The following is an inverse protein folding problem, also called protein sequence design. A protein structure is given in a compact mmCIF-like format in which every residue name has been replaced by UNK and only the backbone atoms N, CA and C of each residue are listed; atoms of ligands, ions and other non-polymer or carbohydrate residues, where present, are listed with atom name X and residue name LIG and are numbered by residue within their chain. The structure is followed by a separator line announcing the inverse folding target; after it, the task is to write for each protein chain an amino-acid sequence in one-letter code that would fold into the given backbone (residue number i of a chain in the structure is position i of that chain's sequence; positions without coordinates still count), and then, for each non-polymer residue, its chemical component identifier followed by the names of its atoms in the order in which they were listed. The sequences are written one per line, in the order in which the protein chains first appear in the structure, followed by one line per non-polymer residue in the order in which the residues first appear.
data_IF_959780036869
#
_entry.id   IF_959780036869
#
_cell.length_a   1.000
_cell.length_b   1.000
_cell.length_c   1.000
_cell.angle_alpha   90.00
_cell.angle_beta   90.00
_cell.angle_gamma   90.00
#
_symmetry.space_group_name_H-M   'P 1'
#
loop_
_entity.id
_entity.type
_entity.pdbx_description
1 polymer ?
#
# COMPACT_ATOMS: atom_id res chain seq x y z
N UNK A 1 12.02 19.56 4.49
CA UNK A 1 10.90 18.72 4.26
C UNK A 1 11.33 17.91 3.04
N UNK A 2 12.03 16.39 2.78
CA UNK A 2 12.16 15.20 1.66
C UNK A 2 11.08 15.35 0.98
N UNK A 3 10.24 15.64 -0.61
CA UNK A 3 9.52 15.07 -0.67
C UNK A 3 9.86 13.87 -1.63
N UNK A 4 9.54 12.56 -0.54
CA UNK A 4 9.77 11.44 -1.80
C UNK A 4 8.36 11.37 -2.51
N UNK A 5 8.61 11.76 -3.58
CA UNK A 5 7.55 11.79 -4.66
C UNK A 5 7.97 9.96 -4.96
N UNK A 6 6.83 9.11 -4.60
CA UNK A 6 7.02 8.11 -5.81
C UNK A 6 6.68 8.29 -7.25
N UNK A 7 7.59 8.40 -7.69
CA UNK A 7 8.31 9.34 -8.83
C UNK A 7 8.03 7.88 -10.31
N UNK A 8 7.15 6.94 -10.15
CA UNK A 8 7.41 6.16 -10.87
C UNK A 8 6.17 6.49 -12.26
N UNK A 9 6.37 6.66 -13.46
CA UNK A 9 5.39 6.68 -14.32
C UNK A 9 4.38 5.54 -14.25
N UNK A 10 3.07 5.59 -14.11
CA UNK A 10 2.22 4.37 -13.82
C UNK A 10 1.65 3.64 -14.69
N UNK A 11 3.02 3.30 -15.91
CA UNK A 11 3.25 2.27 -16.67
C UNK A 11 3.89 1.06 -15.89
N UNK A 12 3.14 0.22 -15.71
CA UNK A 12 3.86 -1.23 -15.47
C UNK A 12 4.89 -1.23 -15.74
N UNK A 13 5.58 -2.10 -15.12
CA UNK A 13 7.26 -2.81 -15.54
C UNK A 13 6.99 -3.75 -16.63
N UNK A 14 7.70 -3.69 -17.84
CA UNK A 14 7.71 -4.22 -18.79
C UNK A 14 8.29 -5.57 -18.28
N UNK A 15 8.09 -6.96 -18.04
CA UNK A 15 8.29 -7.67 -17.41
C UNK A 15 8.88 -8.79 -19.02
N UNK A 16 10.42 -9.06 -18.79
CA UNK A 16 11.27 -9.82 -19.54
C UNK A 16 11.63 -11.22 -19.17
N UNK A 17 11.43 -11.97 -20.03
CA UNK A 17 12.28 -13.32 -20.32
C UNK A 17 12.17 -13.96 -21.24
N UNK A 18 13.36 -15.56 -21.33
CA UNK A 18 13.11 -16.47 -22.44
C UNK A 18 11.91 -17.24 -22.39
N UNK A 19 12.02 -17.59 -23.48
CA UNK A 19 10.71 -19.18 -23.68
C UNK A 19 11.06 -20.56 -24.30
N UNK A 20 11.31 -20.72 -23.73
CA UNK A 20 12.01 -21.93 -24.00
C UNK A 20 11.45 -23.29 -25.20
N UNK A 21 9.62 -22.88 -25.16
CA UNK A 21 9.62 -24.14 -26.63
C UNK A 21 8.58 -22.91 -27.23
N UNK A 22 8.87 -23.07 -28.91
CA UNK A 22 8.27 -22.87 -29.64
C UNK A 22 6.51 -22.58 -29.32
N UNK A 23 5.80 -21.77 -29.72
CA UNK A 23 4.41 -21.53 -29.99
C UNK A 23 3.95 -22.03 -31.45
N UNK A 24 2.53 -22.66 -31.56
CA UNK A 24 1.91 -22.82 -32.88
C UNK A 24 1.69 -21.44 -33.25
N UNK A 25 1.73 -21.32 -34.16
CA UNK A 25 0.87 -20.19 -35.21
C UNK A 25 -0.63 -20.55 -35.47
N UNK A 26 -1.18 -20.96 -34.50
CA UNK A 26 -3.06 -20.99 -34.81
C UNK A 26 -3.52 -19.95 -34.24
N UNK A 27 -4.21 -19.00 -35.01
CA UNK A 27 -4.80 -17.91 -35.39
C UNK A 27 -5.59 -17.70 -33.89
N UNK A 28 -5.27 -17.59 -32.57
CA UNK A 28 -6.15 -16.74 -32.03
C UNK A 28 -7.67 -16.51 -32.32
N UNK A 29 -8.41 -17.60 -31.93
CA UNK A 29 -10.08 -16.97 -32.57
C UNK A 29 -10.63 -15.93 -31.20
N UNK A 30 -11.43 -15.46 -31.71
CA UNK A 30 -12.17 -13.97 -30.69
C UNK A 30 -12.64 -15.52 -29.41
N UNK A 31 -12.25 -16.74 -29.49
CA UNK A 31 -12.18 -17.15 -27.97
C UNK A 31 -11.34 -17.35 -26.90
N UNK A 32 -10.49 -16.98 -27.86
CA UNK A 32 -8.92 -17.58 -27.14
C UNK A 32 -9.24 -16.58 -25.74
N UNK A 33 -8.65 -17.32 -24.55
CA UNK A 33 -8.05 -16.46 -23.84
C UNK A 33 -6.61 -16.53 -22.95
N UNK A 34 -6.21 -16.16 -22.14
CA UNK A 34 -4.89 -15.92 -21.56
C UNK A 34 -5.05 -16.47 -20.01
N UNK A 35 -4.51 -17.95 -20.29
CA UNK A 35 -4.55 -18.53 -18.76
C UNK A 35 -3.46 -18.31 -18.15
N UNK A 36 -3.31 -17.19 -16.56
CA UNK A 36 -2.06 -17.36 -16.22
C UNK A 36 -2.13 -18.18 -15.06
N UNK A 37 -1.80 -19.44 -15.00
CA UNK A 37 -1.40 -20.04 -13.62
C UNK A 37 -0.49 -19.48 -13.06
N UNK A 38 -0.31 -20.00 -11.50
CA UNK A 38 0.24 -19.76 -10.23
C UNK A 38 0.27 -21.17 -9.13
N UNK A 39 0.42 -22.06 -9.57
CA UNK A 39 -0.02 -23.56 -8.99
C UNK A 39 0.21 -23.15 -7.03
N UNK A 40 1.48 -22.39 -6.58
CA UNK A 40 2.17 -22.69 -5.52
C UNK A 40 1.03 -22.08 -4.83
N UNK A 41 0.51 -20.88 -4.84
CA UNK A 41 -0.84 -20.13 -4.48
C UNK A 41 -2.55 -20.25 -4.87
N UNK A 42 -2.62 -21.64 -5.99
CA UNK A 42 -3.71 -22.05 -6.49
C UNK A 42 -4.52 -20.86 -7.04
N UNK A 43 -3.58 -19.68 -7.84
CA UNK A 43 -4.72 -18.76 -8.76
C UNK A 43 -4.50 -18.79 -9.78
N UNK A 44 -5.54 -18.45 -10.45
CA UNK A 44 -5.94 -18.34 -11.71
C UNK A 44 -6.57 -17.20 -12.19
N UNK A 45 -5.24 -16.61 -13.05
CA UNK A 45 -5.62 -15.66 -14.16
C UNK A 45 -6.33 -15.64 -15.14
N UNK A 46 -7.54 -15.57 -15.47
CA UNK A 46 -8.19 -15.97 -16.97
C UNK A 46 -9.24 -14.45 -17.89
N UNK A 47 -8.10 -13.93 -18.60
CA UNK A 47 -8.31 -12.95 -19.33
C UNK A 47 -9.08 -13.25 -21.15
N UNK A 48 -9.65 -13.01 -21.42
CA UNK A 48 -10.12 -13.01 -22.75
C UNK A 48 -9.68 -12.09 -23.90
N UNK A 49 -9.14 -12.24 -24.83
CA UNK A 49 -9.13 -11.40 -26.05
C UNK A 49 -9.53 -10.78 -26.25
N UNK A 50 -8.94 -9.25 -25.89
CA UNK A 50 -9.71 -8.35 -25.96
C UNK A 50 -10.10 -7.82 -28.19
N UNK A 51 -8.68 -8.19 -28.53
CA UNK A 51 -8.34 -7.75 -29.76
C UNK A 51 -7.88 -9.28 -30.83
N UNK A 52 -8.07 -8.91 -32.14
CA UNK A 52 -7.12 -10.14 -33.12
C UNK A 52 -5.28 -9.84 -32.57
N UNK A 53 -4.64 -10.39 -32.36
CA UNK A 53 -3.07 -10.56 -32.36
C UNK A 53 -3.02 -10.36 -33.42
N UNK A 54 -1.96 -9.50 -33.68
CA UNK A 54 -0.93 -8.70 -34.57
C UNK A 54 0.01 -9.45 -34.87
N UNK A 55 0.40 -10.47 -36.09
CA UNK A 55 1.57 -10.99 -35.87
C UNK A 55 2.12 -10.14 -37.34
N UNK A 56 4.07 -10.79 -36.76
CA UNK A 56 4.67 -9.62 -37.85
C UNK A 56 5.63 -11.16 -37.97
N UNK A 57 7.14 -10.61 -38.65
CA UNK A 57 7.88 -11.83 -39.05
C UNK A 57 8.26 -12.03 -37.35
N UNK A 58 8.72 -10.92 -36.89
CA UNK A 58 9.60 -11.32 -35.32
C UNK A 58 8.62 -10.59 -34.18
N UNK A 59 7.60 -10.31 -34.12
CA UNK A 59 6.85 -10.53 -33.17
C UNK A 59 5.18 -10.62 -33.66
N UNK A 60 5.08 -10.78 -32.01
CA UNK A 60 3.56 -11.25 -31.49
C UNK A 60 2.69 -10.25 -30.38
N UNK A 61 1.93 -9.57 -31.07
CA UNK A 61 0.77 -9.09 -30.03
C UNK A 61 0.24 -9.52 -29.99
N UNK A 62 -1.02 -9.29 -28.47
CA UNK A 62 -2.15 -9.77 -28.17
C UNK A 62 -2.59 -9.03 -26.85
N UNK A 63 -3.67 -8.67 -26.94
CA UNK A 63 -4.49 -7.52 -26.33
C UNK A 63 -5.30 -8.10 -25.42
N UNK A 64 -5.11 -8.46 -24.03
CA UNK A 64 -6.36 -9.19 -23.27
C UNK A 64 -6.81 -8.04 -22.50
N UNK A 65 -8.32 -8.50 -22.00
CA UNK A 65 -9.21 -7.78 -21.16
C UNK A 65 -9.28 -8.54 -19.32
N UNK A 66 -8.49 -7.87 -18.36
CA UNK A 66 -8.30 -8.09 -17.74
C UNK A 66 -9.17 -7.86 -16.41
N UNK A 67 -9.82 -6.36 -16.69
CA UNK A 67 -11.08 -6.21 -15.78
C UNK A 67 -11.70 -4.52 -16.47
N UNK A 68 -12.69 -4.13 -16.35
CA UNK A 68 -13.12 -3.11 -17.11
C UNK A 68 -12.51 -2.26 -17.34
N UNK A 69 -11.60 -2.12 -16.80
CA UNK A 69 -10.75 -0.28 -16.88
C UNK A 69 -9.12 -0.88 -16.88
N UNK A 70 -8.70 -2.26 -17.34
CA UNK A 70 -7.42 -3.04 -17.59
C UNK A 70 -7.33 -3.70 -17.96
N UNK A 71 -6.35 -3.61 -18.83
CA UNK A 71 -5.98 -4.37 -19.97
C UNK A 71 -4.40 -4.85 -20.28
N UNK A 72 -4.68 -6.30 -20.32
CA UNK A 72 -3.22 -6.55 -20.47
C UNK A 72 -2.31 -6.75 -21.80
N UNK A 73 -1.41 -6.15 -22.20
CA UNK A 73 -0.62 -6.24 -23.32
C UNK A 73 0.11 -7.18 -23.37
N UNK A 74 0.27 -8.27 -24.32
CA UNK A 74 1.82 -9.24 -24.48
C UNK A 74 2.53 -9.39 -25.79
N UNK A 75 3.48 -8.94 -25.58
CA UNK A 75 4.16 -8.85 -27.13
C UNK A 75 5.24 -10.49 -26.34
N UNK A 76 4.93 -10.51 -27.37
CA UNK A 76 6.58 -12.19 -27.83
C UNK A 76 7.02 -11.37 -28.50
N UNK A 77 8.51 -11.73 -28.51
CA UNK A 77 9.66 -11.38 -29.86
C UNK A 77 10.04 -12.98 -30.29
N UNK A 78 10.70 -12.67 -31.31
CA UNK A 78 11.36 -14.25 -31.74
C UNK A 78 11.27 -14.59 -33.20
N UNK A 79 11.20 -15.41 -33.69
CA UNK A 79 11.46 -15.75 -35.46
C UNK A 79 10.61 -17.04 -35.50
N UNK A 80 9.96 -16.65 -36.98
CA UNK A 80 9.24 -17.58 -37.76
C UNK A 80 10.22 -18.53 -37.67
N UNK A 81 9.69 -20.19 -37.63
CA UNK A 81 10.24 -21.05 -38.00
C UNK A 81 10.05 -21.88 -38.96
N UNK A 82 10.70 -21.47 -39.99
CA UNK A 82 10.52 -22.02 -41.35
C UNK A 82 10.40 -22.92 -41.98
N UNK A 83 9.00 -22.92 -42.65
CA UNK A 83 8.23 -24.60 -42.94
C UNK A 83 7.53 -25.46 -42.19
N UNK A 84 7.51 -24.51 -40.81
CA UNK A 84 7.06 -25.59 -39.57
C UNK A 84 5.39 -24.69 -39.17
N UNK A 85 5.22 -23.63 -39.56
CA UNK A 85 3.70 -22.83 -39.01
C UNK A 85 4.20 -22.49 -37.64
N UNK A 86 5.28 -22.36 -36.86
CA UNK A 86 5.61 -21.97 -35.50
C UNK A 86 6.27 -20.98 -35.41
N UNK A 87 6.03 -20.37 -34.02
CA UNK A 87 7.30 -18.84 -33.67
C UNK A 87 7.81 -19.47 -32.83
N UNK A 88 8.95 -19.27 -32.93
CA UNK A 88 9.92 -19.36 -31.91
C UNK A 88 10.42 -18.13 -30.90
N UNK A 89 9.44 -18.34 -30.16
CA UNK A 89 9.78 -17.15 -29.11
C UNK A 89 11.22 -17.52 -28.67
N UNK A 90 11.72 -16.07 -28.35
CA UNK A 90 12.53 -16.19 -27.94
C UNK A 90 12.93 -15.26 -26.49
N UNK A 91 11.90 -14.24 -26.43
CA UNK A 91 11.34 -13.10 -25.52
C UNK A 91 10.07 -12.82 -25.49
N UNK A 92 9.42 -12.24 -23.92
CA UNK A 92 8.62 -11.85 -23.99
C UNK A 92 8.28 -10.48 -23.44
N UNK A 93 7.24 -9.55 -23.41
CA UNK A 93 6.96 -8.51 -22.84
C UNK A 93 5.68 -8.54 -22.36
N UNK A 94 5.01 -8.26 -21.09
CA UNK A 94 4.17 -8.00 -20.81
C UNK A 94 3.71 -6.76 -20.10
N UNK A 95 2.69 -6.54 -20.43
CA UNK A 95 2.51 -4.63 -20.14
C UNK A 95 0.78 -4.38 -19.25
N UNK A 96 0.71 -3.97 -18.36
CA UNK A 96 -0.85 -3.66 -17.92
C UNK A 96 -1.13 -2.09 -18.40
N UNK A 97 -2.23 -2.15 -19.01
CA UNK A 97 -2.46 -0.53 -19.50
C UNK A 97 -4.26 -0.38 -18.39
N UNK A 98 -3.49 0.97 -17.65
CA UNK A 98 -5.04 1.18 -16.59
C UNK A 98 -5.94 2.49 -17.58
N UNK A 99 -6.74 2.09 -17.92
CA UNK A 99 -7.98 2.97 -19.09
C UNK A 99 -8.29 4.10 -17.86
N UNK A 100 -8.37 4.01 -17.07
CA UNK A 100 -9.03 5.03 -16.20
C UNK A 100 -8.43 4.81 -14.47
N UNK A 101 -7.44 5.80 -14.14
CA UNK A 101 -7.00 5.55 -12.91
C UNK A 101 -7.63 5.44 -11.44
N UNK A 102 -8.54 4.55 -11.53
CA UNK A 102 -9.57 4.62 -10.52
C UNK A 102 -8.78 3.11 -9.76
N UNK A 103 -8.75 3.26 -8.19
CA UNK A 103 -8.43 2.43 -6.76
C UNK A 103 -7.92 0.71 -7.33
N UNK A 104 -9.69 0.67 -7.55
CA UNK A 104 -9.88 -0.58 -8.51
C UNK A 104 -8.64 -1.44 -9.64
N UNK A 105 -8.72 -0.73 -10.43
CA UNK A 105 -7.90 -0.71 -11.74
C UNK A 105 -6.33 -1.02 -11.08
N UNK A 106 -5.66 0.23 -10.22
CA UNK A 106 -4.42 -0.13 -9.80
C UNK A 106 -4.11 -1.24 -8.40
N UNK A 107 -5.33 -1.81 -7.92
CA UNK A 107 -4.94 -2.75 -7.23
C UNK A 107 -5.22 -3.92 -8.20
N UNK A 108 -5.74 -4.43 -8.93
CA UNK A 108 -5.81 -5.72 -9.63
C UNK A 108 -4.37 -5.52 -10.50
N UNK A 109 -3.59 -4.64 -10.63
CA UNK A 109 -2.67 -4.29 -11.55
C UNK A 109 -1.33 -4.44 -10.46
N UNK A 110 -1.26 -3.67 -9.41
CA UNK A 110 -0.17 -4.12 -8.33
C UNK A 110 -0.29 -5.70 -7.58
N UNK A 111 -1.60 -6.37 -7.30
CA UNK A 111 -1.67 -7.56 -6.89
C UNK A 111 -0.64 -8.87 -8.05
N UNK A 112 -1.45 -8.79 -9.63
CA UNK A 112 -0.74 -9.31 -10.44
C UNK A 112 0.49 -9.72 -10.21
N UNK A 113 1.23 -7.68 -10.34
CA UNK A 113 2.18 -7.52 -10.68
C UNK A 113 3.60 -8.39 -9.49
N UNK A 114 2.62 -7.89 -8.43
CA UNK A 114 3.49 -8.20 -7.17
C UNK A 114 3.52 -10.12 -7.17
N UNK A 115 2.38 -10.63 -7.56
CA UNK A 115 2.47 -12.05 -7.24
C UNK A 115 3.49 -12.75 -8.65
N UNK A 116 3.14 -11.92 -9.71
CA UNK A 116 4.25 -12.81 -10.76
C UNK A 116 5.47 -12.25 -10.61
N UNK A 117 6.22 -11.23 -9.78
CA UNK A 117 7.49 -10.78 -9.61
C UNK A 117 8.11 -11.82 -8.18
N UNK A 118 6.76 -11.65 -7.36
CA UNK A 118 7.13 -12.76 -6.26
C UNK A 118 7.64 -14.46 -6.57
N UNK A 119 6.74 -15.26 -7.42
CA UNK A 119 6.55 -16.44 -7.89
C UNK A 119 8.14 -16.58 -8.43
N UNK A 120 7.94 -15.70 -9.09
CA UNK A 120 9.11 -15.70 -10.04
C UNK A 120 9.21 -16.71 -11.29
N UNK A 121 7.83 -17.95 -11.36
CA UNK A 121 7.46 -18.64 -12.44
C UNK A 121 6.12 -18.70 -12.68
N UNK A 122 5.71 -18.47 -13.74
CA UNK A 122 4.27 -19.01 -14.15
C UNK A 122 4.10 -19.55 -15.57
N UNK A 123 2.98 -20.41 -15.28
CA UNK A 123 2.26 -21.25 -16.79
C UNK A 123 1.74 -20.35 -17.17
N UNK A 124 1.94 -19.87 -18.63
CA UNK A 124 1.22 -19.15 -19.61
C UNK A 124 0.69 -19.74 -20.82
N UNK A 125 -0.94 -19.66 -21.09
CA UNK A 125 -1.35 -20.38 -22.18
C UNK A 125 -2.57 -19.44 -23.16
N UNK A 126 -2.30 -19.72 -24.13
CA UNK A 126 -2.77 -18.78 -25.18
C UNK A 126 -3.57 -19.82 -26.20
N UNK A 127 -4.05 -20.33 -25.37
CA UNK A 127 -5.69 -20.84 -25.99
C UNK A 127 -5.58 -22.17 -26.64
N UNK A 128 -5.98 -23.47 -26.33
CA UNK A 128 -5.70 -24.65 -26.89
C UNK A 128 -5.01 -25.00 -25.47
N UNK A 129 -5.79 -26.92 -24.78
CA UNK A 129 -5.37 -27.27 -23.45
C UNK A 129 -3.92 -28.19 -23.66
N UNK A 130 -2.66 -27.37 -24.74
CA UNK A 130 -1.70 -28.58 -25.23
C UNK A 130 -0.23 -27.92 -25.03
N UNK A 131 -0.38 -26.36 -25.33
CA UNK A 131 0.72 -25.62 -25.66
C UNK A 131 0.79 -24.58 -23.49
N UNK A 132 1.57 -25.21 -22.83
CA UNK A 132 1.72 -24.16 -21.87
C UNK A 132 3.47 -23.20 -22.05
N UNK A 133 3.71 -22.54 -22.26
CA UNK A 133 4.89 -21.88 -21.54
C UNK A 133 5.20 -21.70 -20.30
N UNK A 134 6.26 -22.03 -19.86
CA UNK A 134 7.02 -22.05 -18.14
C UNK A 134 7.74 -20.48 -18.92
N UNK A 135 7.02 -19.51 -18.01
CA UNK A 135 7.73 -17.64 -18.07
C UNK A 135 8.45 -17.86 -16.70
N UNK A 136 9.77 -16.98 -16.98
CA UNK A 136 10.44 -16.71 -15.46
C UNK A 136 10.15 -15.31 -15.40
N UNK A 137 10.10 -14.65 -14.33
CA UNK A 137 10.39 -12.82 -13.78
C UNK A 137 11.04 -13.01 -12.85
N UNK A 138 12.16 -12.21 -12.81
CA UNK A 138 13.07 -11.64 -11.99
C UNK A 138 12.94 -10.17 -11.84
N UNK A 139 11.99 -9.41 -11.33
CA UNK A 139 11.65 -8.66 -10.52
C UNK A 139 12.56 -8.23 -9.56
N UNK A 140 13.39 -7.37 -9.17
CA UNK A 140 13.79 -6.61 -8.03
C UNK A 140 13.14 -6.59 -6.66
N UNK A 141 13.37 -6.91 -5.62
CA UNK A 141 12.62 -6.86 -4.65
C UNK A 141 12.13 -5.70 -4.19
N UNK A 142 12.62 -4.51 -4.05
CA UNK A 142 12.20 -2.72 -4.01
C UNK A 142 11.29 -3.02 -5.04
N UNK A 143 11.34 -3.08 -6.13
CA UNK A 143 10.21 -2.99 -7.08
C UNK A 143 8.89 -4.20 -6.60
N UNK A 144 9.33 -5.17 -5.78
CA UNK A 144 7.84 -5.95 -5.62
C UNK A 144 7.67 -5.27 -4.24
N UNK A 145 8.18 -4.16 -3.34
CA UNK A 145 7.63 -3.75 -2.31
C UNK A 145 7.02 -2.52 -2.62
N UNK A 146 7.29 -1.66 -3.54
CA UNK A 146 6.99 -0.73 -4.20
C UNK A 146 5.19 -1.94 -4.74
N UNK A 147 4.90 -2.22 -5.31
CA UNK A 147 3.85 -3.05 -5.89
C UNK A 147 2.76 -3.51 -4.83
N UNK A 148 3.60 -3.56 -3.55
CA UNK A 148 2.59 -4.64 -2.83
C UNK A 148 1.86 -3.40 -1.71
N UNK A 149 3.14 -2.35 -1.56
CA UNK A 149 2.89 -0.94 -0.88
C UNK A 149 1.19 -0.44 -1.97
N UNK A 150 1.65 -0.32 -3.16
CA UNK A 150 0.71 0.50 -3.65
C UNK A 150 -0.52 -0.31 -4.04
N UNK A 151 -0.71 -2.13 -3.99
CA UNK A 151 -2.12 -3.02 -3.19
C UNK A 151 -2.57 -2.25 -2.20
N UNK A 152 -1.42 -2.08 -1.16
CA UNK A 152 -2.14 -2.02 -0.05
C UNK A 152 -3.11 -0.51 0.46
N UNK A 153 -1.98 0.57 -0.39
CA UNK A 153 -2.79 1.91 -0.31
C UNK A 153 -4.31 1.75 -1.10
N UNK A 154 -3.73 0.89 -2.54
CA UNK A 154 -5.06 1.24 -3.26
C UNK A 154 -6.52 0.66 -2.79
N UNK A 155 -6.49 -0.64 -2.10
CA UNK A 155 -7.30 -1.26 -1.21
C UNK A 155 -7.61 -0.46 -0.19
N UNK A 156 -6.96 0.18 0.72
CA UNK A 156 -7.52 1.24 1.39
C UNK A 156 -8.53 2.44 0.83
N UNK A 157 -8.45 2.94 -0.44
CA UNK A 157 -8.98 3.75 -1.51
C UNK A 157 -10.16 3.08 -1.46
N UNK A 158 -10.24 1.90 -1.73
CA UNK A 158 -11.24 1.04 -2.51
C UNK A 158 -12.49 0.92 -1.24
N UNK A 159 -12.05 0.16 0.19
CA UNK A 159 -12.62 0.04 0.88
C UNK A 159 -13.31 2.06 1.60
N UNK A 160 -13.01 2.41 1.48
CA UNK A 160 -12.95 4.35 1.40
C UNK A 160 -14.36 4.58 0.59
N UNK A 161 -14.27 4.27 -0.91
CA UNK A 161 -14.68 4.67 -2.01
C UNK A 161 -16.58 3.50 -1.54
N UNK A 162 -16.25 2.48 -1.50
CA UNK A 162 -17.55 1.83 -1.04
C UNK A 162 -18.23 2.10 0.63
N UNK A 163 -17.19 2.25 1.41
CA UNK A 163 -18.51 3.05 2.54
C UNK A 163 -18.67 4.55 2.80
N UNK A 164 -17.90 5.26 1.69
CA UNK A 164 -18.66 6.82 1.46
C UNK A 164 -19.54 7.07 0.24
N UNK A 165 -19.42 6.22 -0.53
CA UNK A 165 -19.80 6.23 -2.20
C UNK A 165 -18.77 7.62 -2.82
N UNK A 166 -18.36 7.50 -2.28
CA UNK A 166 -17.07 8.82 -2.85
C UNK A 166 -16.21 7.87 -4.20
N UNK A 167 -15.95 8.70 -5.45
CA UNK A 167 -14.91 8.10 -5.91
C UNK A 167 -13.83 9.06 -6.45
N UNK A 168 -12.63 8.44 -6.53
CA UNK A 168 -11.37 8.91 -6.40
C UNK A 168 -10.84 8.71 -7.83
N UNK A 169 -9.72 9.06 -8.17
CA UNK A 169 -8.58 9.04 -9.18
C UNK A 169 -7.42 9.08 -8.66
N UNK A 170 -6.29 7.87 -9.17
CA UNK A 170 -5.13 7.91 -8.37
C UNK A 170 -4.62 9.65 -9.27
N UNK A 171 -4.00 10.51 -8.81
CA UNK A 171 -2.69 11.10 -9.23
C UNK A 171 -1.84 10.57 -9.37
N UNK A 172 -0.84 11.15 -10.67
CA UNK A 172 0.21 10.24 -11.13
C UNK A 172 1.69 9.96 -10.15
N UNK A 173 1.54 11.16 -8.29
CA UNK A 173 2.05 11.26 -7.69
C UNK A 173 1.46 11.24 -5.99
N UNK A 174 1.98 10.67 -4.82
CA UNK A 174 1.03 10.85 -4.15
C UNK A 174 2.20 11.31 -3.09
N UNK A 175 1.75 11.84 -2.15
CA UNK A 175 2.76 12.11 -0.86
C UNK A 175 2.71 11.30 0.61
N UNK A 176 3.10 11.27 1.21
CA UNK A 176 3.38 10.97 2.14
C UNK A 176 1.97 11.07 3.16
N UNK A 177 2.30 12.06 2.98
CA UNK A 177 1.22 12.81 4.36
C UNK A 177 -0.37 12.66 4.09
N UNK A 178 -0.47 11.98 2.22
CA UNK A 178 -1.88 11.71 1.96
C UNK A 178 -2.14 10.17 2.06
N UNK A 179 -1.00 9.25 1.89
CA UNK A 179 -0.94 8.06 1.90
C UNK A 179 -1.41 8.04 3.67
N UNK A 180 -0.58 8.45 4.57
CA UNK A 180 -0.98 8.66 6.17
C UNK A 180 -2.40 8.78 6.36
N UNK A 181 -3.16 9.85 5.69
CA UNK A 181 -4.80 10.50 5.34
C UNK A 181 -5.38 9.34 5.34
N UNK A 182 -4.71 8.50 3.82
CA UNK A 182 -5.65 7.24 3.38
C UNK A 182 -5.77 6.08 4.73
N UNK A 183 -4.64 6.08 4.93
CA UNK A 183 -4.51 4.95 6.24
C UNK A 183 -5.65 5.39 7.54
N UNK A 184 -5.47 6.55 7.85
CA UNK A 184 -6.19 7.02 8.98
C UNK A 184 -7.56 6.52 8.95
N UNK A 185 -7.81 7.30 7.50
CA UNK A 185 -9.45 7.50 7.43
C UNK A 185 -9.93 5.62 6.96
N UNK A 186 -8.93 5.13 6.54
CA UNK A 186 -9.05 3.32 6.64
C UNK A 186 -9.64 2.83 7.94
N UNK A 187 -8.64 3.09 8.84
CA UNK A 187 -8.94 2.45 9.76
C UNK A 187 -10.22 3.49 10.93
N UNK A 188 -10.38 4.44 10.86
CA UNK A 188 -11.67 4.74 11.61
C UNK A 188 -12.91 4.73 10.73
N UNK A 189 -12.95 3.48 9.54
CA UNK A 189 -14.02 3.16 9.06
C UNK A 189 -14.19 1.81 9.78
N UNK A 190 -13.07 1.02 9.13
CA UNK A 190 -12.93 -0.56 9.17
C UNK A 190 -12.64 -0.72 10.93
N UNK A 191 -11.39 0.16 11.86
CA UNK A 191 -11.02 -0.97 13.24
C UNK A 191 -12.00 0.08 14.38
N UNK A 192 -12.10 1.48 13.84
CA UNK A 192 -13.18 2.45 14.42
C UNK A 192 -12.50 2.75 16.09
N UNK A 193 -11.82 1.64 16.53
CA UNK A 193 -10.53 2.32 17.50
C UNK A 193 -9.42 1.68 17.13
N UNK A 194 -8.46 3.18 17.81
CA UNK A 194 -7.09 2.40 16.76
C UNK A 194 -6.02 3.57 17.97
N UNK A 195 -5.08 3.18 17.88
CA UNK A 195 -3.91 4.29 18.26
C UNK A 195 -3.21 4.87 16.97
N UNK A 196 -3.16 6.37 17.25
CA UNK A 196 -2.64 6.86 16.07
C UNK A 196 -1.18 7.52 16.39
N UNK A 197 -0.58 8.56 15.59
CA UNK A 197 0.21 8.75 16.02
C UNK A 197 -0.66 10.32 16.54
N UNK A 198 0.06 11.03 17.56
CA UNK A 198 -0.22 11.99 18.58
C UNK A 198 -0.64 13.68 17.86
N UNK A 199 -1.21 14.26 18.58
CA UNK A 199 -1.64 15.69 17.51
C UNK A 199 -1.38 16.41 19.09
N UNK A 200 -0.74 17.46 19.09
CA UNK A 200 -1.14 18.44 19.70
C UNK A 200 -2.22 18.99 20.01
N UNK A 201 -3.12 19.33 21.08
CA UNK A 201 -4.53 19.76 21.48
C UNK A 201 -4.36 21.17 22.11
N UNK A 202 -5.42 22.39 21.43
CA UNK A 202 -5.29 23.32 21.95
C UNK A 202 -6.97 23.20 22.93
N UNK A 203 -6.73 23.46 24.21
CA UNK A 203 -7.84 23.44 25.20
C UNK A 203 -8.00 25.14 25.75
N UNK A 204 -8.67 25.24 26.38
CA UNK A 204 -9.00 26.70 27.19
C UNK A 204 -10.29 26.10 28.22
N UNK A 205 -9.37 27.12 29.19
CA UNK A 205 -10.25 26.70 30.20
C UNK A 205 -9.91 28.22 30.77
N UNK A 206 -11.54 28.89 31.93
CA UNK A 206 -11.50 30.01 32.49
C UNK A 206 -10.44 30.31 33.66
N UNK A 207 -9.98 31.57 33.74
CA UNK A 207 -8.92 31.83 35.39
C UNK A 207 -9.79 32.06 36.29
N UNK A 208 -10.72 31.24 36.66
CA UNK A 208 -11.44 30.91 38.10
C UNK A 208 -10.70 30.46 39.16
N UNK A 209 -11.40 30.32 40.16
CA UNK A 209 -10.74 29.39 41.70
C UNK A 209 -10.93 27.59 41.63
N UNK A 210 -12.63 27.71 40.88
CA UNK A 210 -12.91 26.63 40.91
C UNK A 210 -12.27 25.63 39.28
N UNK A 211 -12.18 26.25 38.48
CA UNK A 211 -11.31 25.71 37.25
C UNK A 211 -9.72 25.68 37.40
N UNK A 212 -9.25 26.85 38.15
CA UNK A 212 -8.06 26.25 38.59
C UNK A 212 -7.38 24.99 39.52
N UNK A 213 -8.77 24.44 40.33
CA UNK A 213 -9.03 23.22 41.03
C UNK A 213 -8.80 22.39 40.36
N UNK A 214 -9.99 22.27 39.40
CA UNK A 214 -10.26 21.15 38.28
C UNK A 214 -8.98 21.01 37.11
N UNK A 215 -8.31 21.99 36.97
CA UNK A 215 -7.31 22.07 36.17
C UNK A 215 -6.18 21.26 36.77
N UNK A 216 -5.62 21.70 37.84
CA UNK A 216 -4.63 20.68 39.02
C UNK A 216 -4.84 19.30 39.41
N UNK A 217 -6.36 19.34 39.31
CA UNK A 217 -6.67 17.20 39.35
C UNK A 217 -6.28 17.04 37.58
N UNK A 218 -6.68 17.22 37.03
CA UNK A 218 -6.59 16.87 35.42
C UNK A 218 -5.22 16.90 35.12
N UNK A 219 -4.22 17.94 35.88
CA UNK A 219 -2.69 17.46 35.15
C UNK A 219 -1.98 16.08 36.08
N UNK A 220 -2.51 15.73 37.37
CA UNK A 220 -1.93 14.72 37.71
C UNK A 220 -2.88 13.42 36.86
N UNK A 221 -3.89 13.45 36.16
CA UNK A 221 -4.57 12.47 35.44
C UNK A 221 -3.28 12.00 34.12
N UNK A 222 -3.14 11.17 34.28
CA UNK A 222 -1.88 10.51 32.87
C UNK A 222 -2.88 10.41 31.47
N UNK A 223 -3.91 10.36 31.83
CA UNK A 223 -5.53 10.17 30.61
C UNK A 223 -6.09 11.09 30.70
N UNK A 224 -5.86 11.78 29.23
CA UNK A 224 -6.60 12.71 28.95
C UNK A 224 -7.79 12.96 27.80
N UNK A 225 -9.20 12.43 28.29
CA UNK A 225 -10.39 12.28 27.32
C UNK A 225 -10.62 13.32 26.83
N UNK A 226 -10.60 13.99 25.35
CA UNK A 226 -11.27 15.22 24.71
C UNK A 226 -12.80 15.15 24.45
N UNK A 227 -13.19 16.26 24.54
CA UNK A 227 -14.62 16.04 23.85
C UNK A 227 -15.16 14.78 22.68
N UNK A 228 -15.79 14.71 22.46
CA UNK A 228 -16.49 14.22 21.38
C UNK A 228 -16.97 14.98 20.37
N UNK A 229 -15.87 14.84 19.18
CA UNK A 229 -16.12 15.81 18.25
C UNK A 229 -16.49 15.30 17.02
N UNK A 230 -16.93 15.84 15.94
CA UNK A 230 -17.34 15.67 14.66
C UNK A 230 -15.64 16.08 14.09
N UNK A 231 -15.35 15.15 13.37
CA UNK A 231 -14.00 14.82 12.38
C UNK A 231 -14.19 14.42 10.81
N UNK A 232 -13.50 14.70 10.25
CA UNK A 232 -13.33 15.15 8.83
C UNK A 232 -12.07 14.71 8.32
N UNK A 233 -11.46 14.04 7.46
CA UNK A 233 -10.59 14.28 6.47
C UNK A 233 -10.75 14.57 5.03
N UNK A 234 -9.66 14.99 4.41
CA UNK A 234 -9.53 15.49 2.99
C UNK A 234 -8.46 14.50 2.74
N UNK A 235 -8.93 13.16 1.70
CA UNK A 235 -8.43 12.24 0.88
C UNK A 235 -8.83 12.79 -0.48
N UNK A 236 -7.52 12.72 -1.22
CA UNK A 236 -7.48 12.95 -2.75
C UNK A 236 -7.84 14.57 -3.15
N UNK A 237 -8.40 15.44 -2.41
CA UNK A 237 -9.38 16.70 -2.60
C UNK A 237 -10.23 16.75 -2.21
N UNK A 238 -10.82 15.20 -1.47
CA UNK A 238 -12.63 15.03 -1.28
C UNK A 238 -11.95 15.22 0.68
N UNK A 239 -13.62 15.54 0.91
CA UNK A 239 -13.78 15.41 2.10
C UNK A 239 -14.48 14.28 2.38
N UNK A 240 -13.93 13.56 3.18
CA UNK A 240 -14.60 12.51 4.54
C UNK A 240 -14.70 12.61 5.75
N UNK A 241 -16.39 13.00 5.24
CA UNK A 241 -16.87 12.75 6.96
C UNK A 241 -16.57 11.10 7.63
N UNK A 242 -15.72 11.50 8.79
CA UNK A 242 -15.98 10.29 10.09
C UNK A 242 -16.54 9.99 10.70
N UNK A 243 -17.78 11.06 10.96
CA UNK A 243 -18.98 11.02 11.65
C UNK A 243 -17.86 11.38 13.27
N UNK A 244 -18.70 11.48 14.46
CA UNK A 244 -17.98 11.61 16.16
C UNK A 244 -16.87 10.97 16.44
N UNK A 245 -16.30 11.33 17.12
CA UNK A 245 -14.76 10.37 17.66
C UNK A 245 -14.54 11.45 19.00
N UNK A 246 -13.84 10.18 19.74
CA UNK A 246 -13.76 10.29 20.84
C UNK A 246 -11.70 10.07 21.04
N UNK A 247 -11.15 11.38 21.31
CA UNK A 247 -9.54 11.16 21.49
C UNK A 247 -9.29 10.99 23.17
N UNK A 248 -8.24 9.86 23.41
CA UNK A 248 -7.97 10.07 24.12
C UNK A 248 -5.97 10.08 24.39
N UNK A 249 -5.72 11.13 24.88
CA UNK A 249 -4.96 11.20 24.84
C UNK A 249 -3.77 10.30 26.26
N UNK A 250 -2.87 9.44 26.10
CA UNK A 250 -2.19 8.24 26.97
C UNK A 250 -0.82 9.20 27.37
N UNK A 251 -0.33 8.95 28.55
CA UNK A 251 0.74 9.75 29.02
C UNK A 251 0.71 11.54 28.62
N UNK A 252 -0.40 11.86 29.13
CA UNK A 252 -0.80 13.10 28.53
C UNK A 252 0.11 14.50 29.17
N UNK A 253 0.76 15.22 29.25
CA UNK A 253 1.72 16.20 29.54
C UNK A 253 1.08 17.53 28.84
N UNK A 254 0.85 18.70 29.80
CA UNK A 254 0.84 20.33 29.23
C UNK A 254 2.15 20.61 28.91
N UNK A 255 2.37 21.31 28.09
CA UNK A 255 3.45 21.53 27.21
C UNK A 255 3.58 23.01 28.02
N UNK A 256 3.10 23.69 28.08
CA UNK A 256 3.22 25.28 29.08
C UNK A 256 2.63 25.45 30.19
N UNK A 257 2.82 23.76 30.98
CA UNK A 257 2.07 24.35 32.36
C UNK A 257 2.76 25.25 33.11
N UNK A 258 3.67 25.93 33.61
CA UNK A 258 4.19 27.23 34.39
C UNK A 258 3.62 28.09 33.88
N UNK A 259 3.22 28.78 32.69
CA UNK A 259 2.46 29.87 32.25
C UNK A 259 0.92 29.73 32.21
N UNK A 260 0.58 28.64 32.28
CA UNK A 260 -1.07 28.25 32.52
C UNK A 260 -1.45 28.39 33.81
N UNK A 261 -0.50 27.97 34.69
CA UNK A 261 -0.37 28.03 36.31
C UNK A 261 -0.64 29.88 36.49
N UNK A 262 0.05 30.45 36.04
CA UNK A 262 0.68 31.70 36.59
C UNK A 262 -0.25 32.62 36.04
N UNK A 263 -0.71 32.23 34.86
CA UNK A 263 -2.58 32.86 34.66
C UNK A 263 -3.48 32.53 35.07
N UNK A 264 -3.80 31.46 35.53
CA UNK A 264 -4.89 31.19 36.50
C UNK A 264 -5.07 31.50 37.62
N UNK A 265 -3.73 31.75 38.39
CA UNK A 265 -3.95 31.83 39.64
C UNK A 265 -4.39 33.86 39.78
N UNK A 266 -4.17 34.44 38.67
CA UNK A 266 -4.31 35.74 38.91
C UNK A 266 -6.03 35.94 38.52
N UNK A 267 -6.76 35.09 38.50
CA UNK A 267 -7.92 34.60 39.11
C UNK A 267 -9.10 35.60 38.32
N UNK A 268 -8.90 36.21 37.06
CA UNK A 268 -9.43 37.08 36.06
C UNK A 268 -10.81 36.89 35.68
N UNK A 269 -11.18 35.67 35.49
CA UNK A 269 -11.49 34.77 34.69
C UNK A 269 -11.52 35.36 32.84
N UNK A 270 -10.36 35.33 32.56
CA UNK A 270 -10.34 35.41 31.40
C UNK A 270 -9.90 33.67 30.81
N UNK A 271 -9.94 33.52 29.68
CA UNK A 271 -9.62 32.14 28.57
C UNK A 271 -8.34 32.24 28.82
N UNK A 272 -7.78 31.04 29.34
CA UNK A 272 -6.73 30.80 29.51
C UNK A 272 -6.29 29.17 28.71
N UNK A 273 -5.61 29.47 27.32
CA UNK A 273 -5.22 28.55 26.57
C UNK A 273 -4.40 27.51 26.69
N UNK A 274 -4.22 26.59 26.92
CA UNK A 274 -3.42 25.03 27.24
C UNK A 274 -3.21 24.24 26.27
N UNK A 275 -1.63 23.31 25.50
CA UNK A 275 -1.62 23.01 24.74
C UNK A 275 -1.25 21.36 25.39
N UNK A 276 -2.15 20.15 25.05
CA UNK A 276 -1.69 19.07 25.60
C UNK A 276 -0.99 18.00 24.69
N UNK A 277 -0.60 17.33 25.21
CA UNK A 277 0.13 15.91 23.91
C UNK A 277 0.79 14.99 24.57
N UNK A 278 0.52 14.05 24.01
CA UNK A 278 1.13 12.44 24.47
C UNK A 278 2.68 12.42 24.24
N UNK A 279 3.27 12.24 25.99
CA UNK A 279 4.90 11.95 25.79
C UNK A 279 5.49 11.09 24.83
N UNK A 280 4.25 9.61 24.83
CA UNK A 280 4.66 8.56 23.45
C UNK A 280 4.41 9.01 22.00
N UNK A 281 3.93 10.66 22.15
CA UNK A 281 3.14 11.06 20.48
C UNK A 281 2.00 10.24 19.91
N UNK A 282 1.50 9.64 20.90
CA UNK A 282 0.09 8.33 20.26
C UNK A 282 -1.18 9.02 21.04
N UNK A 283 -1.92 9.19 20.21
CA UNK A 283 -3.24 9.32 20.76
C UNK A 283 -4.15 7.61 20.43
N UNK A 284 -5.23 7.44 21.59
CA UNK A 284 -6.59 6.52 20.82
C UNK A 284 -7.39 7.20 20.35
N UNK A 285 -7.74 6.94 19.10
CA UNK A 285 -9.02 7.49 18.28
C UNK A 285 -10.52 6.66 18.63
N UNK A 286 -11.35 6.56 18.89
CA UNK A 286 -13.09 5.71 19.04
C UNK A 286 -13.81 6.21 18.46
N UNK A 287 -14.72 5.91 17.37
CA UNK A 287 -15.35 5.96 16.37
C UNK A 287 -16.86 5.83 16.53
N UNK A 288 -17.88 6.30 16.72
CA UNK A 288 -19.16 6.34 16.76
C UNK A 288 -19.79 6.20 15.66
N UNK A 289 -19.57 6.51 14.92
CA UNK A 289 -20.82 7.26 13.93
C UNK A 289 -19.99 7.14 12.33
N UNK A 290 -19.11 6.50 12.08
CA UNK A 290 -18.14 6.05 10.87
C UNK A 290 -18.82 5.45 9.99
N UNK A 291 -18.39 6.31 8.52
CA UNK A 291 -19.51 5.33 7.09
C UNK A 291 -19.03 4.00 6.97
N UNK A 292 -20.64 3.13 7.14
CA UNK A 292 -20.15 1.79 6.98
C UNK A 292 -19.43 1.16 5.48
N UNK A 293 -18.80 0.31 5.73
CA UNK A 293 -18.70 -0.30 4.55
C UNK A 293 -20.21 -1.32 4.50
N UNK A 294 -20.84 -1.31 3.26
CA UNK A 294 -22.19 -2.14 2.97
C UNK A 294 -22.17 -3.64 3.50
N UNK A 295 -20.68 -3.91 4.28
CA UNK A 295 -20.90 -5.65 4.23
C UNK A 295 -20.58 -6.64 3.34
N UNK A 296 -20.66 -5.75 1.66
CA UNK A 296 -20.92 -5.99 0.66
C UNK A 296 -19.69 -6.89 0.34
N UNK A 297 -20.34 -8.62 0.46
CA UNK A 297 -18.53 -9.39 -0.33
C UNK A 297 -18.12 -8.53 -1.75
N UNK A 298 -17.15 -8.31 -1.62
CA UNK A 298 -16.09 -7.75 -2.81
C UNK A 298 -16.89 -9.06 -3.93
N UNK A 299 -16.86 -8.23 -5.35
CA UNK A 299 -17.06 -9.26 -6.52
C UNK A 299 -16.11 -10.38 -6.63
N UNK A 300 -16.31 -11.86 -6.80
CA UNK A 300 -15.30 -12.91 -6.55
C UNK A 300 -14.09 -12.64 -7.00
N UNK A 301 -14.02 -12.14 -8.23
CA UNK A 301 -12.73 -11.68 -8.68
C UNK A 301 -11.47 -10.56 -8.21
N UNK A 302 -12.73 -9.70 -7.54
CA UNK A 302 -11.88 -8.70 -6.39
C UNK A 302 -11.64 -9.66 -4.93
N UNK A 303 -12.67 -9.83 -4.71
CA UNK A 303 -11.88 -11.14 -3.40
C UNK A 303 -10.63 -11.88 -3.57
N UNK A 304 -10.94 -12.95 -4.81
CA UNK A 304 -9.73 -14.43 -4.67
C UNK A 304 -8.50 -12.88 -4.56
N UNK A 305 -8.24 -11.40 -5.30
CA UNK A 305 -7.04 -11.00 -5.33
C UNK A 305 -6.89 -10.00 -3.37
N UNK A 306 -7.78 -10.12 -2.95
CA UNK A 306 -7.75 -9.86 -1.38
C UNK A 306 -7.43 -10.64 -0.75
N UNK A 307 -8.01 -12.28 -1.04
CA UNK A 307 -7.39 -13.30 0.26
C UNK A 307 -5.96 -14.29 -0.85
N UNK A 308 -5.36 -13.38 -1.62
CA UNK A 308 -3.74 -13.48 -1.82
C UNK A 308 -2.85 -13.02 -0.68
N UNK A 309 -3.60 -12.44 -0.05
CA UNK A 309 -2.63 -10.87 1.12
C UNK A 309 -1.77 -12.14 1.67
N UNK A 310 -2.09 -12.97 2.36
CA UNK A 310 -1.33 -13.90 3.64
C UNK A 310 -0.19 -14.53 2.73
N UNK A 311 -0.49 -15.25 1.28
CA UNK A 311 0.49 -15.65 0.53
C UNK A 311 1.54 -14.25 -0.02
N UNK A 312 0.68 -13.58 -0.25
CA UNK A 312 1.91 -12.75 -0.79
C UNK A 312 3.22 -12.11 0.42
N UNK A 313 2.30 -11.77 1.62
CA UNK A 313 3.14 -11.83 2.49
C UNK A 313 3.99 -12.54 2.94
N UNK A 314 4.16 -13.93 3.17
CA UNK A 314 4.98 -14.81 2.87
C UNK A 314 5.87 -15.04 1.93
N UNK A 315 5.26 -14.98 0.95
CA UNK A 315 6.34 -15.14 -0.21
C UNK A 315 7.63 -14.00 -0.05
N UNK A 316 7.42 -12.38 0.30
CA UNK A 316 8.34 -11.45 0.11
C UNK A 316 9.06 -11.72 1.62
N UNK A 317 8.25 -11.72 2.53
CA UNK A 317 9.38 -12.34 3.77
C UNK A 317 10.28 -13.45 3.48
N UNK A 318 9.91 -14.39 3.15
CA UNK A 318 10.81 -15.49 2.35
C UNK A 318 12.04 -15.22 2.14
N UNK A 319 11.77 -14.07 0.32
CA UNK A 319 12.38 -13.65 -0.33
C UNK A 319 13.71 -12.55 0.50
N UNK A 320 13.29 -11.83 1.34
CA UNK A 320 13.99 -10.93 2.25
C UNK A 320 14.83 -12.00 3.36
N UNK A 321 14.28 -13.12 3.46
CA UNK A 321 15.40 -14.48 4.60
C UNK A 321 16.31 -14.53 3.29
N UNK A 322 16.12 -15.39 2.59
CA UNK A 322 16.73 -15.71 1.39
C UNK A 322 18.06 -14.43 1.25
N UNK A 323 17.31 -13.32 1.16
CA UNK A 323 18.67 -12.48 1.08
C UNK A 323 19.56 -12.21 1.63
N UNK A 324 18.60 -11.94 3.04
CA UNK A 324 19.76 -11.80 4.18
C UNK A 324 20.52 -13.15 4.52
N UNK A 325 20.16 -14.13 4.11
CA UNK A 325 20.92 -15.63 4.31
C UNK A 325 21.89 -15.38 3.25
N UNK A 326 21.90 -15.20 1.94
CA UNK A 326 23.20 -14.92 1.45
C UNK A 326 24.05 -13.82 1.53
N UNK A 327 23.52 -12.95 1.94
CA UNK A 327 24.74 -11.73 2.30
C UNK A 327 25.40 -12.33 3.76
N UNK A 328 24.97 -13.25 4.70
CA UNK A 328 25.51 -13.89 5.75
C UNK A 328 26.31 -15.00 5.60
N UNK A 329 26.19 -15.63 4.07
CA UNK A 329 26.80 -17.31 3.65
C UNK A 329 28.42 -16.57 3.28
N UNK A 330 29.24 -17.09 3.75
CA UNK A 330 30.79 -17.33 4.25
C UNK A 330 31.16 -16.41 5.15
N UNK A 331 30.43 -15.36 5.98
CA UNK A 331 31.10 -14.92 6.88
C UNK A 331 31.55 -16.19 8.37
N UNK A 332 32.00 -15.66 8.85
CA UNK A 332 32.53 -16.29 10.39
C UNK A 332 31.43 -15.83 11.59
N UNK A 333 31.17 -16.66 12.24
CA UNK A 333 30.02 -16.29 13.68
C UNK A 333 30.34 -14.92 13.94
N UNK A 334 32.29 -14.18 14.34
CA UNK A 334 32.73 -13.42 14.63
C UNK A 334 32.45 -12.24 14.18
N UNK A 335 32.35 -12.38 12.03
CA UNK A 335 31.73 -11.20 11.53
C UNK A 335 30.44 -11.23 11.31
N UNK A 336 29.56 -11.96 11.17
CA UNK A 336 27.99 -11.95 11.55
C UNK A 336 27.78 -10.82 12.67
N UNK A 337 28.75 -11.07 13.94
CA UNK A 337 28.33 -10.33 14.91
C UNK A 337 28.61 -9.11 14.70
N UNK A 338 29.87 -8.44 14.27
CA UNK A 338 30.16 -7.37 13.48
C UNK A 338 29.42 -6.31 12.73
N UNK A 339 28.72 -7.07 12.00
CA UNK A 339 27.69 -6.52 11.52
C UNK A 339 26.60 -6.22 11.53
N UNK A 340 26.24 -6.87 12.00
CA UNK A 340 24.48 -7.01 13.26
C UNK A 340 24.55 -6.42 14.46
N UNK A 341 25.74 -5.90 14.93
CA UNK A 341 26.20 -5.43 15.94
C UNK A 341 25.85 -4.12 15.57
N UNK A 342 24.57 -2.89 16.54
CA UNK A 342 24.93 -1.16 16.37
C UNK A 342 26.17 -0.78 16.34
N UNK A 343 26.77 0.31 15.54
CA UNK A 343 27.55 0.97 15.37
C UNK A 343 27.31 1.46 16.94
N UNK A 344 28.55 1.31 18.15
CA UNK A 344 28.31 2.14 19.33
C UNK A 344 29.27 3.48 18.81
N UNK A 345 28.30 4.49 18.56
CA UNK A 345 28.36 5.67 18.42
C UNK A 345 29.76 5.95 19.59
N UNK A 346 30.84 6.32 19.28
CA UNK A 346 32.33 6.35 19.86
C UNK A 346 31.77 8.00 20.56
N UNK A 347 30.42 8.09 21.02
CA UNK A 347 30.51 9.52 22.10
C UNK A 347 32.37 9.86 22.42
N UNK A 348 33.17 10.68 22.10
CA UNK A 348 33.86 11.39 22.18
C UNK A 348 33.84 12.87 21.17
N UNK A 349 32.87 13.39 20.75
CA UNK A 349 33.36 14.42 19.60
C UNK A 349 32.56 15.39 19.77
N UNK A 350 31.46 15.95 21.09
CA UNK A 350 31.03 17.07 21.12
C UNK A 350 31.37 17.68 22.42
N UNK A 351 32.70 17.76 23.23
CA UNK A 351 33.20 18.52 24.19
C UNK A 351 33.32 19.59 22.85
N UNK A 352 32.11 20.48 23.49
CA UNK A 352 32.18 21.91 22.89
C UNK A 352 33.11 22.65 23.90
N UNK A 353 34.54 23.10 24.02
CA UNK A 353 35.35 23.97 24.32
C UNK A 353 34.88 25.42 24.01
N UNK A 354 34.78 25.94 24.68
CA UNK A 354 34.20 27.44 24.93
C UNK A 354 32.82 28.11 25.09
#
# INVERSE_FOLDING_TARGET
MSTVTLDQPMTAPVFQGNVPNPLALSQPDSHSSLLITVPEILYTLEAPLAAAPIIEDDRIFAKFSVDRNVDLDLTLTGKAVENENKFQTEQYSWFFQIKEPRPRAHFIVATHMAMMGLVGKFNLQISRPEESININSELPLLEISKLLHRRQFTYRLMVIEEATGKQFLLPSAISEGEIERIAFVYHAIVDRSFIWQGSSFNTSIPATEEDASLFAQLVQSSIWPLPTAPLSEIVLGQPIHLGRATVTIEDAVVTNLDEVRKQLEAGDGRQVTFEVSSLSGQDKYEFTETPYSSGVLWEPKIQALIDLEPYLDAAIAERYHALAAATLEGLTEEEKIAITVRPELDEPAFQTDN
#
